data_IF_584181138419
#
_entry.id   IF_584181138419
#
_cell.length_a   1.000
_cell.length_b   1.000
_cell.length_c   1.000
_cell.angle_alpha   90.00
_cell.angle_beta   90.00
_cell.angle_gamma   90.00
#
_symmetry.space_group_name_H-M   'P 1'
#
loop_
_entity.id
_entity.type
_entity.pdbx_description
1 polymer ?
#
# COMPACT_ATOMS: atom_id res chain seq x y z
N UNK A 1 24.27 -55.94 43.48
CA UNK A 1 26.24 -55.67 44.23
C UNK A 1 26.88 -55.32 43.09
N UNK A 2 27.61 -54.11 43.30
CA UNK A 2 27.52 -52.91 44.62
C UNK A 2 28.91 -52.94 43.94
N UNK A 3 28.87 -51.30 43.87
CA UNK A 3 30.69 -50.51 44.07
C UNK A 3 31.69 -50.48 42.51
N UNK A 4 31.84 -49.47 41.91
CA UNK A 4 32.23 -47.62 42.05
C UNK A 4 33.24 -47.79 42.57
N UNK A 5 34.24 -47.49 41.97
CA UNK A 5 35.89 -47.08 41.88
C UNK A 5 36.41 -45.95 40.71
N UNK A 6 36.13 -44.61 40.78
CA UNK A 6 37.35 -43.84 40.59
C UNK A 6 37.58 -43.47 39.50
N UNK A 7 37.70 -42.15 38.93
CA UNK A 7 38.16 -41.23 38.17
C UNK A 7 39.65 -41.71 37.32
N UNK A 8 39.71 -40.86 36.16
CA UNK A 8 40.58 -39.59 35.58
C UNK A 8 40.00 -39.35 34.59
N UNK A 9 40.54 -37.66 34.27
CA UNK A 9 40.30 -36.82 33.57
C UNK A 9 41.17 -36.29 32.81
N UNK A 10 41.52 -36.75 31.21
CA UNK A 10 42.32 -36.36 30.17
C UNK A 10 42.49 -35.63 28.89
N UNK A 11 42.20 -34.97 28.68
CA UNK A 11 43.23 -34.48 26.88
C UNK A 11 42.02 -34.39 25.89
N UNK A 12 41.72 -33.10 25.62
CA UNK A 12 42.17 -32.49 23.84
C UNK A 12 41.01 -32.75 23.33
N UNK A 13 39.96 -32.04 22.71
CA UNK A 13 39.33 -32.14 20.94
C UNK A 13 39.25 -31.03 20.50
N UNK A 14 39.84 -29.64 21.00
CA UNK A 14 39.37 -28.62 20.55
C UNK A 14 38.82 -28.55 18.55
N UNK A 15 37.92 -28.31 18.04
CA UNK A 15 37.68 -27.83 16.24
C UNK A 15 37.27 -26.19 16.83
N UNK A 16 38.35 -25.25 16.56
CA UNK A 16 38.56 -24.10 15.66
C UNK A 16 37.21 -23.25 15.72
N UNK A 17 37.21 -22.12 16.57
CA UNK A 17 36.63 -21.16 16.81
C UNK A 17 36.99 -19.80 15.56
N UNK A 18 36.57 -20.73 13.90
CA UNK A 18 36.46 -19.48 12.95
C UNK A 18 35.11 -18.25 13.64
N UNK A 19 35.78 -16.99 13.22
CA UNK A 19 35.56 -15.80 13.44
C UNK A 19 34.29 -15.60 12.52
N UNK A 20 33.03 -16.37 12.53
CA UNK A 20 32.14 -16.75 11.91
C UNK A 20 31.08 -15.44 12.39
N UNK A 21 30.48 -14.17 12.19
CA UNK A 21 29.53 -13.30 12.88
C UNK A 21 28.67 -14.01 12.75
N UNK A 22 28.20 -14.27 14.14
CA UNK A 22 26.66 -14.57 14.51
C UNK A 22 25.55 -13.85 14.74
N UNK A 23 25.45 -13.57 13.94
CA UNK A 23 23.62 -12.40 14.33
C UNK A 23 22.42 -13.35 14.69
N UNK A 24 22.41 -14.26 14.88
CA UNK A 24 21.75 -15.59 15.31
C UNK A 24 21.50 -15.01 17.16
N UNK A 25 20.54 -14.42 17.52
CA UNK A 25 20.30 -14.70 18.83
C UNK A 25 20.60 -16.17 19.60
N UNK A 26 20.62 -15.88 21.26
CA UNK A 26 20.82 -17.28 21.97
C UNK A 26 19.62 -17.87 22.24
N UNK A 27 19.10 -18.93 21.90
CA UNK A 27 17.99 -20.00 21.52
C UNK A 27 17.35 -20.05 22.46
N UNK A 28 16.23 -18.78 21.93
CA UNK A 28 14.53 -19.18 23.08
C UNK A 28 14.21 -20.75 23.36
N UNK A 29 13.69 -20.73 24.86
CA UNK A 29 13.04 -22.24 25.33
C UNK A 29 11.87 -23.13 24.04
N UNK A 30 12.06 -24.11 23.81
CA UNK A 30 11.85 -25.01 22.91
C UNK A 30 9.95 -24.39 22.88
N UNK A 31 9.32 -23.60 23.36
CA UNK A 31 7.93 -23.88 23.84
C UNK A 31 7.61 -22.38 22.92
N UNK A 32 8.48 -21.11 23.17
CA UNK A 32 8.51 -19.79 21.99
C UNK A 32 8.72 -20.19 20.98
N UNK A 33 9.78 -20.72 20.07
CA UNK A 33 10.11 -21.61 19.00
C UNK A 33 8.58 -21.83 18.26
N UNK A 34 8.13 -22.61 19.07
CA UNK A 34 6.53 -23.46 18.26
C UNK A 34 5.69 -22.13 18.33
N UNK A 35 5.53 -21.36 19.20
CA UNK A 35 4.70 -20.17 19.27
C UNK A 35 4.47 -19.18 17.75
N UNK A 36 5.91 -18.58 18.33
CA UNK A 36 6.60 -18.12 16.59
C UNK A 36 6.67 -18.34 15.19
N UNK A 37 7.10 -19.08 15.31
CA UNK A 37 6.66 -20.53 14.16
C UNK A 37 5.32 -20.49 13.56
N UNK A 38 4.11 -20.68 14.96
CA UNK A 38 2.49 -20.68 14.67
C UNK A 38 1.83 -19.59 14.59
N UNK A 39 2.58 -18.32 14.79
CA UNK A 39 2.74 -16.98 14.60
C UNK A 39 2.56 -16.20 13.63
N UNK A 40 3.77 -16.83 12.69
CA UNK A 40 4.63 -16.14 11.48
C UNK A 40 3.43 -17.17 10.30
N UNK A 41 2.73 -18.00 10.77
CA UNK A 41 2.04 -18.99 9.58
C UNK A 41 0.16 -18.10 9.93
N UNK A 42 -0.09 -18.07 10.71
CA UNK A 42 -1.36 -17.16 11.22
C UNK A 42 -1.19 -15.76 10.37
N UNK A 43 -0.14 -15.20 10.57
CA UNK A 43 -0.13 -13.64 10.04
C UNK A 43 0.26 -13.72 8.39
N UNK A 44 0.98 -14.37 7.89
CA UNK A 44 1.57 -14.59 6.27
C UNK A 44 -0.05 -15.61 6.03
N UNK A 45 -0.78 -16.67 6.63
CA UNK A 45 -1.99 -16.68 6.17
C UNK A 45 -3.31 -15.81 5.81
N UNK A 46 -3.31 -15.03 6.71
CA UNK A 46 -3.86 -13.58 6.84
C UNK A 46 -3.32 -12.43 5.41
N UNK A 47 -2.01 -12.56 5.19
CA UNK A 47 -1.47 -11.56 4.10
C UNK A 47 -1.60 -12.24 2.64
N UNK A 48 -1.92 -13.61 2.76
CA UNK A 48 -2.28 -14.84 1.67
C UNK A 48 -3.42 -14.46 1.48
N UNK A 49 -4.65 -14.51 2.13
CA UNK A 49 -5.92 -14.22 2.12
C UNK A 49 -6.35 -12.88 1.35
N UNK A 50 -5.57 -11.73 1.71
CA UNK A 50 -5.69 -10.72 1.62
C UNK A 50 -5.13 -10.46 0.19
N UNK A 51 -4.28 -10.99 0.10
CA UNK A 51 -3.74 -10.66 -1.92
C UNK A 51 -4.18 -11.60 -2.36
N UNK A 52 -4.99 -12.96 -2.16
CA UNK A 52 -6.17 -13.32 -3.05
C UNK A 52 -7.22 -12.85 -2.95
N UNK A 53 -7.95 -11.67 -2.17
CA UNK A 53 -8.73 -10.76 -2.18
C UNK A 53 -8.87 -9.65 -3.15
N UNK A 54 -7.55 -9.65 -2.80
CA UNK A 54 -6.90 -8.02 -3.66
C UNK A 54 -7.03 -8.38 -4.89
N UNK A 55 -6.10 -9.16 -5.78
CA UNK A 55 -6.03 -9.78 -6.97
C UNK A 55 -7.75 -10.35 -7.17
N UNK A 56 -8.81 -10.88 -6.54
CA UNK A 56 -9.73 -11.01 -7.78
C UNK A 56 -10.24 -9.59 -7.49
N UNK A 57 -10.49 -8.86 -6.48
CA UNK A 57 -11.18 -7.22 -6.83
C UNK A 57 -10.40 -7.09 -7.81
N UNK A 58 -8.86 -6.92 -7.79
CA UNK A 58 -7.92 -5.69 -9.42
C UNK A 58 -8.34 -6.96 -10.28
N UNK A 59 -8.77 -7.99 -10.39
CA UNK A 59 -8.97 -8.85 -11.88
C UNK A 59 -10.72 -8.53 -12.18
N UNK A 60 -11.44 -8.38 -11.09
CA UNK A 60 -12.78 -7.62 -11.25
C UNK A 60 -13.23 -6.59 -11.66
N UNK A 61 -12.89 -5.69 -11.08
CA UNK A 61 -12.73 -4.15 -11.79
C UNK A 61 -11.92 -3.89 -12.54
N UNK A 62 -10.70 -4.93 -13.54
CA UNK A 62 -10.15 -4.95 -14.56
C UNK A 62 -11.00 -5.38 -16.02
N UNK A 63 -11.42 -6.66 -15.43
CA UNK A 63 -12.40 -7.60 -16.52
C UNK A 63 -13.92 -6.95 -16.95
N UNK A 64 -14.45 -6.52 -15.54
CA UNK A 64 -16.09 -6.18 -15.04
C UNK A 64 -16.18 -5.10 -14.45
N UNK A 65 -15.38 -4.31 -14.58
CA UNK A 65 -15.53 -2.99 -13.62
C UNK A 65 -17.48 -2.54 -13.68
N UNK A 66 -17.86 -2.62 -14.81
CA UNK A 66 -19.48 -2.29 -15.24
C UNK A 66 -19.88 -2.91 -14.68
N UNK A 67 -19.66 -4.43 -13.88
CA UNK A 67 -20.75 -5.04 -12.79
C UNK A 67 -20.32 -5.03 -11.29
N UNK A 68 -19.21 -4.72 -10.79
CA UNK A 68 -18.73 -4.46 -9.52
C UNK A 68 -19.39 -3.15 -9.42
N UNK A 69 -19.71 -2.78 -10.27
CA UNK A 69 -20.64 -1.19 -10.17
C UNK A 69 -21.84 -1.66 -9.95
N UNK A 70 -22.81 -2.41 -10.07
CA UNK A 70 -24.13 -2.97 -9.70
C UNK A 70 -24.20 -3.55 -8.73
N UNK A 71 -23.29 -4.29 -7.58
CA UNK A 71 -23.25 -4.67 -6.86
C UNK A 71 -22.82 -3.55 -5.40
N UNK A 72 -21.76 -3.07 -5.69
CA UNK A 72 -21.69 -1.84 -4.33
C UNK A 72 -21.91 -0.44 -4.23
N UNK A 73 -23.05 -0.31 -5.60
CA UNK A 73 -23.24 1.20 -6.15
C UNK A 73 -22.25 1.66 -6.89
N UNK A 74 -23.03 2.99 -7.62
CA UNK A 74 -22.61 3.67 -8.87
C UNK A 74 -21.28 3.70 -9.09
N UNK A 75 -20.51 3.37 -9.75
CA UNK A 75 -18.88 3.19 -10.08
C UNK A 75 -18.45 3.11 -11.58
N UNK A 76 -18.87 3.46 -12.46
CA UNK A 76 -20.72 4.17 -12.86
C UNK A 76 -20.52 4.19 -15.05
N UNK A 77 -19.72 3.73 -16.00
CA UNK A 77 -19.25 1.62 -15.96
C UNK A 77 -18.49 1.85 -17.21
N UNK A 78 -17.22 1.85 -17.47
CA UNK A 78 -16.23 2.11 -18.47
C UNK A 78 -14.97 1.45 -18.55
N UNK A 79 -14.42 0.80 -19.36
CA UNK A 79 -13.34 -0.27 -18.54
C UNK A 79 -11.97 0.13 -19.28
N UNK A 80 -11.37 1.38 -19.40
CA UNK A 80 -10.18 1.88 -19.85
C UNK A 80 -9.15 2.22 -18.52
N UNK A 81 -9.98 2.97 -17.70
CA UNK A 81 -8.90 3.78 -16.12
C UNK A 81 -9.18 2.78 -15.16
N UNK A 82 -9.72 2.23 -14.99
CA UNK A 82 -9.93 1.03 -13.93
C UNK A 82 -9.28 -0.43 -14.35
N UNK A 83 -8.56 -0.28 -15.56
CA UNK A 83 -7.01 -0.88 -16.01
C UNK A 83 -6.26 -0.72 -15.33
N UNK A 84 -6.33 1.04 -14.96
CA UNK A 84 -4.66 1.52 -14.48
C UNK A 84 -5.17 1.31 -12.49
N UNK A 85 -5.96 1.30 -11.82
CA UNK A 85 -6.33 0.97 -10.34
C UNK A 85 -6.54 -0.44 -10.53
N UNK A 86 -6.99 -0.99 -11.06
CA UNK A 86 -6.83 -2.41 -11.30
C UNK A 86 -5.78 -3.40 -11.43
N UNK A 87 -4.68 -2.81 -12.36
CA UNK A 87 -3.64 -3.03 -12.06
C UNK A 87 -2.67 -2.93 -11.21
N UNK A 88 -2.53 -1.82 -11.01
CA UNK A 88 -2.70 -1.68 -9.04
C UNK A 88 -2.59 -2.65 -8.31
N UNK A 89 -3.85 -2.31 -8.10
CA UNK A 89 -4.67 -3.95 -7.03
C UNK A 89 -4.14 -5.33 -7.49
N UNK A 90 -4.16 -5.62 -8.79
CA UNK A 90 -3.51 -6.86 -8.95
C UNK A 90 -2.39 -7.06 -8.44
N UNK A 91 -1.78 -6.18 -8.72
CA UNK A 91 -0.30 -6.34 -8.99
C UNK A 91 0.40 -6.16 -6.97
N UNK A 92 -0.44 -5.64 -6.65
CA UNK A 92 -0.01 -5.17 -5.22
C UNK A 92 -0.92 -6.38 -4.29
N UNK A 93 -2.00 -7.56 -4.99
CA UNK A 93 -2.29 -8.31 -4.43
C UNK A 93 -1.51 -9.80 -4.88
N UNK A 94 -0.66 -9.90 -5.90
CA UNK A 94 -0.41 -10.55 -6.60
C UNK A 94 1.49 -10.80 -5.38
N UNK A 95 2.06 -9.15 -4.87
CA UNK A 95 2.91 -9.49 -3.99
C UNK A 95 2.39 -10.01 -2.81
N UNK A 96 1.62 -9.41 -2.25
CA UNK A 96 0.99 -9.47 -1.04
C UNK A 96 0.50 -11.22 -1.19
N UNK A 97 -0.12 -12.12 -1.90
CA UNK A 97 -0.16 -13.29 -2.65
C UNK A 97 1.20 -14.04 -2.56
N UNK A 98 2.44 -13.56 -3.05
CA UNK A 98 3.29 -14.14 -2.91
C UNK A 98 4.17 -14.25 -1.59
N UNK A 99 4.50 -13.31 -0.95
CA UNK A 99 5.13 -13.02 0.03
C UNK A 99 4.27 -13.95 1.25
N UNK A 100 2.99 -14.06 1.62
CA UNK A 100 2.15 -15.05 2.38
C UNK A 100 2.23 -16.45 1.80
N UNK A 101 2.17 -16.97 0.72
CA UNK A 101 2.49 -18.12 0.52
C UNK A 101 4.17 -18.83 0.90
N UNK A 102 5.52 -17.71 0.04
CA UNK A 102 6.71 -17.83 0.87
C UNK A 102 6.59 -18.19 2.28
N UNK A 103 6.12 -16.85 2.94
CA UNK A 103 6.41 -16.92 4.81
C UNK A 103 5.26 -18.25 5.30
N UNK A 104 4.25 -18.82 4.45
CA UNK A 104 3.94 -20.13 4.88
C UNK A 104 4.38 -21.28 4.32
N UNK A 105 5.09 -21.52 3.54
CA UNK A 105 5.39 -22.48 2.64
C UNK A 105 7.24 -22.62 3.33
N UNK A 106 7.59 -21.42 3.45
CA UNK A 106 8.72 -21.39 4.39
C UNK A 106 9.22 -21.71 6.20
N UNK A 107 7.60 -21.08 6.31
CA UNK A 107 7.90 -21.59 7.99
C UNK A 107 7.10 -23.41 8.31
N UNK A 108 6.44 -23.77 7.25
CA UNK A 108 5.65 -25.06 7.29
C UNK A 108 7.04 -26.44 7.17
N UNK A 109 7.34 -25.78 5.62
CA UNK A 109 8.41 -26.64 4.96
C UNK A 109 9.16 -26.54 5.64
N UNK A 110 9.84 -26.11 6.93
CA UNK A 110 11.15 -25.47 7.17
C UNK A 110 12.11 -25.33 6.42
N UNK A 111 12.02 -24.84 4.84
CA UNK A 111 12.71 -24.52 3.98
C UNK A 111 13.80 -23.10 4.17
N UNK A 112 15.05 -22.96 4.77
CA UNK A 112 15.74 -22.01 4.61
C UNK A 112 15.58 -20.99 3.33
N UNK A 113 15.56 -21.74 2.01
CA UNK A 113 15.67 -21.23 0.86
C UNK A 113 14.22 -20.08 0.67
N UNK A 114 13.52 -20.88 1.38
CA UNK A 114 12.04 -19.88 1.23
C UNK A 114 12.39 -19.09 2.37
N UNK A 115 12.67 -19.13 3.71
CA UNK A 115 12.87 -17.99 4.80
C UNK A 115 13.95 -17.29 4.23
N UNK A 116 14.59 -17.12 3.29
CA UNK A 116 16.09 -16.01 3.01
C UNK A 116 15.29 -15.37 1.99
N UNK A 117 14.61 -15.68 0.63
CA UNK A 117 13.64 -15.27 0.06
C UNK A 117 12.60 -14.49 0.33
N UNK A 118 12.04 -14.74 1.35
CA UNK A 118 10.75 -14.00 2.30
C UNK A 118 11.50 -12.85 2.62
N UNK A 119 12.86 -13.20 3.51
CA UNK A 119 13.55 -11.39 4.24
C UNK A 119 13.98 -11.42 2.96
N UNK A 120 14.90 -11.08 1.52
CA UNK A 120 15.14 -10.55 0.96
C UNK A 120 14.38 -9.57 0.49
N UNK A 121 12.76 -10.27 0.04
CA UNK A 121 11.80 -9.34 -0.29
C UNK A 121 11.41 -8.73 0.54
N UNK A 122 11.08 -8.49 1.72
CA UNK A 122 10.66 -7.60 2.98
C UNK A 122 11.56 -6.40 2.98
N UNK A 123 12.91 -6.99 2.44
CA UNK A 123 13.97 -5.82 2.74
C UNK A 123 14.21 -4.90 1.55
N UNK A 124 13.80 -5.38 0.28
CA UNK A 124 13.56 -4.61 -0.67
C UNK A 124 12.08 -4.05 -0.70
N UNK A 125 11.53 -4.27 -0.17
CA UNK A 125 10.11 -3.39 0.46
C UNK A 125 10.74 -2.40 0.83
N UNK A 126 10.87 -3.05 1.99
CA UNK A 126 11.38 -1.67 3.56
C UNK A 126 12.26 -0.56 3.12
N UNK A 127 13.09 -0.93 1.66
CA UNK A 127 14.47 0.10 1.04
C UNK A 127 13.10 1.09 0.47
N UNK A 128 12.48 0.09 -0.43
CA UNK A 128 11.60 1.04 -1.56
C UNK A 128 10.42 1.95 -0.83
N UNK A 129 9.87 1.63 0.13
CA UNK A 129 9.03 2.50 1.53
C UNK A 129 10.14 3.87 1.78
N UNK A 130 11.03 3.64 2.31
CA UNK A 130 11.71 5.04 2.95
C UNK A 130 12.29 5.37 1.60
N UNK A 131 12.52 4.53 0.66
CA UNK A 131 12.97 5.68 -1.06
C UNK A 131 11.76 6.57 -1.03
N UNK A 132 10.82 5.81 -1.25
CA UNK A 132 9.60 6.53 -1.34
C UNK A 132 9.00 7.92 -0.02
N UNK A 133 9.11 7.09 0.91
CA UNK A 133 9.04 8.66 1.86
C UNK A 133 9.91 9.29 1.90
N UNK A 134 11.35 9.29 1.32
CA UNK A 134 12.10 10.42 1.61
C UNK A 134 11.97 11.22 0.08
N UNK A 135 11.65 10.90 -1.01
CA UNK A 135 11.03 11.54 -2.09
C UNK A 135 9.90 12.42 -1.72
N UNK A 136 8.56 11.62 -1.02
CA UNK A 136 7.69 12.56 -0.86
C UNK A 136 7.79 13.72 0.17
N UNK A 137 8.82 13.60 0.98
CA UNK A 137 8.79 14.36 1.82
C UNK A 137 9.68 15.21 1.31
N UNK A 138 10.84 15.21 0.62
CA UNK A 138 11.91 16.11 0.40
C UNK A 138 11.11 17.02 -1.35
N UNK A 139 10.72 16.58 -1.94
CA UNK A 139 10.70 16.71 -3.80
C UNK A 139 8.93 16.33 -3.89
N UNK A 140 8.66 16.81 -2.92
CA UNK A 140 7.30 17.10 -2.92
C UNK A 140 6.65 17.99 -4.22
N UNK A 141 7.47 19.15 -5.26
CA UNK A 141 7.15 19.50 -6.24
C UNK A 141 7.82 18.62 -7.52
N UNK A 142 8.86 17.68 -7.07
CA UNK A 142 8.69 16.34 -8.19
C UNK A 142 7.40 15.40 -8.16
N UNK A 143 6.97 14.56 -7.07
CA UNK A 143 6.22 13.93 -6.84
C UNK A 143 4.68 14.98 -7.76
N UNK A 144 4.60 16.24 -7.12
CA UNK A 144 3.53 17.02 -7.97
C UNK A 144 3.08 16.85 -9.63
N UNK A 145 4.83 17.10 -10.35
CA UNK A 145 4.88 17.26 -11.69
C UNK A 145 4.53 15.65 -12.19
N UNK A 146 5.31 14.54 -11.66
CA UNK A 146 5.34 13.49 -12.28
C UNK A 146 3.83 13.10 -12.06
N UNK A 147 3.08 13.14 -10.63
CA UNK A 147 1.16 12.98 -10.64
C UNK A 147 0.40 13.81 -11.70
N UNK A 148 0.51 15.37 -11.42
CA UNK A 148 -0.16 16.02 -12.72
C UNK A 148 0.12 15.56 -14.21
N UNK A 149 1.04 14.97 -14.79
CA UNK A 149 1.61 13.95 -15.98
C UNK A 149 0.85 12.95 -16.38
N UNK A 150 0.55 12.70 -14.82
CA UNK A 150 -0.29 11.25 -15.46
C UNK A 150 -1.99 11.50 -15.08
N UNK A 151 -2.32 12.18 -14.14
CA UNK A 151 -3.80 12.62 -13.89
C UNK A 151 -4.65 13.44 -14.52
N UNK A 152 -3.84 14.69 -14.88
CA UNK A 152 -4.52 16.11 -15.76
C UNK A 152 -4.80 15.32 -17.16
N UNK A 153 -4.33 14.72 -18.02
CA UNK A 153 -4.20 13.89 -18.96
C UNK A 153 -5.90 13.26 -19.16
N UNK A 154 -5.87 12.70 -18.12
CA UNK A 154 -6.49 11.20 -17.56
C UNK A 154 -8.13 11.74 -17.06
N UNK A 155 -8.22 12.98 -16.20
CA UNK A 155 -9.40 13.40 -16.37
C UNK A 155 -9.67 14.02 -17.76
N UNK A 156 -8.81 15.52 -18.36
CA UNK A 156 -9.15 15.76 -19.54
C UNK A 156 -9.89 14.67 -20.89
N UNK A 157 -9.14 13.40 -20.59
CA UNK A 157 -9.48 12.20 -21.86
C UNK A 157 -11.10 11.44 -21.15
N UNK A 158 -11.01 11.30 -19.93
CA UNK A 158 -12.85 10.52 -19.44
C UNK A 158 -13.22 11.08 -18.59
N UNK A 159 -13.33 12.40 -18.14
CA UNK A 159 -14.48 13.12 -17.33
C UNK A 159 -15.62 13.43 -17.58
N UNK A 160 -16.95 12.93 -17.53
CA UNK A 160 -17.80 12.86 -17.83
C UNK A 160 -18.26 11.83 -18.71
N UNK A 161 -16.88 11.37 -19.63
CA UNK A 161 -17.14 9.73 -20.17
C UNK A 161 -17.47 8.43 -19.71
N UNK A 162 -15.99 8.92 -18.71
CA UNK A 162 -16.58 7.27 -18.39
C UNK A 162 -16.82 7.59 -16.51
N UNK A 163 -18.34 7.59 -16.50
CA UNK A 163 -19.19 8.22 -15.34
C UNK A 163 -18.64 7.35 -13.98
N UNK A 164 -17.24 6.73 -13.82
CA UNK A 164 -16.83 5.69 -13.01
C UNK A 164 -15.91 6.43 -12.49
N UNK A 165 -14.82 7.10 -13.69
CA UNK A 165 -14.05 8.37 -13.08
C UNK A 165 -14.37 9.28 -12.27
N UNK A 166 -15.40 9.34 -13.20
CA UNK A 166 -15.76 10.85 -13.02
C UNK A 166 -16.30 10.87 -11.51
N UNK A 167 -17.30 9.48 -11.10
CA UNK A 167 -17.57 9.34 -9.72
C UNK A 167 -16.31 9.01 -8.75
N UNK A 168 -15.35 8.73 -9.24
CA UNK A 168 -14.61 8.27 -7.93
C UNK A 168 -13.88 9.99 -7.65
N UNK A 169 -13.70 10.44 -8.84
CA UNK A 169 -13.39 11.80 -8.90
C UNK A 169 -13.89 12.78 -8.09
N UNK A 170 -15.53 12.68 -8.26
CA UNK A 170 -16.65 13.37 -7.79
C UNK A 170 -16.55 13.08 -5.55
N UNK A 171 -16.49 11.81 -5.64
CA UNK A 171 -16.20 11.33 -4.46
C UNK A 171 -14.76 11.99 -3.66
N UNK A 172 -13.68 11.91 -4.56
CA UNK A 172 -12.30 12.40 -4.06
C UNK A 172 -12.60 14.29 -3.66
N UNK A 173 -13.29 14.72 -4.48
CA UNK A 173 -13.77 16.06 -4.70
C UNK A 173 -14.68 16.63 -3.27
N UNK A 174 -15.28 15.91 -3.42
CA UNK A 174 -16.54 15.54 -1.71
C UNK A 174 -15.43 15.29 -0.52
N UNK A 175 -15.04 14.43 -0.40
CA UNK A 175 -14.83 13.67 0.46
C UNK A 175 -13.05 15.20 1.42
N UNK A 176 -12.18 15.44 -0.12
CA UNK A 176 -11.05 16.34 0.14
C UNK A 176 -11.95 17.94 0.46
N UNK A 177 -12.85 18.39 -0.07
CA UNK A 177 -13.76 19.50 -0.28
C UNK A 177 -12.68 20.60 -1.66
N UNK A 178 -12.59 19.95 -1.97
CA UNK A 178 -11.41 20.42 -3.56
C UNK A 178 -12.01 20.27 -5.09
N UNK A 179 -11.23 20.90 -5.60
CA UNK A 179 -11.57 20.50 -7.42
C UNK A 179 -10.19 20.75 -8.33
N UNK A 180 -10.78 19.71 -9.22
CA UNK A 180 -9.91 19.51 -9.81
C UNK A 180 -8.48 18.46 -9.16
N UNK A 181 -6.96 18.28 -10.08
CA UNK A 181 -5.81 17.69 -9.27
C UNK A 181 -5.22 19.44 -8.67
N UNK A 182 -5.04 20.38 -9.62
CA UNK A 182 -4.95 21.32 -9.64
C UNK A 182 -5.67 22.66 -9.06
N UNK A 183 -6.72 22.49 -9.93
CA UNK A 183 -7.91 23.37 -10.01
C UNK A 183 -8.79 22.92 -11.20
N UNK A 184 -9.81 23.74 -11.21
CA UNK A 184 -10.61 23.55 -11.86
C UNK A 184 -10.71 23.42 -13.88
N UNK A 185 -9.14 23.96 -14.05
CA UNK A 185 -8.75 24.09 -15.26
C UNK A 185 -8.58 22.86 -16.27
N UNK A 186 -8.26 21.98 -15.11
CA UNK A 186 -8.27 20.28 -15.69
C UNK A 186 -9.17 19.57 -15.98
N UNK A 187 -10.57 20.20 -16.16
CA UNK A 187 -11.65 19.73 -16.87
C UNK A 187 -12.01 20.69 -18.10
N UNK A 188 -10.91 21.46 -18.22
CA UNK A 188 -11.37 22.05 -19.72
C UNK A 188 -10.92 21.08 -20.76
N UNK A 189 -11.41 21.35 -22.02
CA UNK A 189 -11.50 20.01 -22.80
C UNK A 189 -12.05 18.79 -22.44
N UNK A 190 -12.58 18.33 -20.71
CA UNK A 190 -12.97 17.50 -20.61
C UNK A 190 -14.62 17.15 -21.84
N UNK A 191 -15.11 15.70 -21.73
CA UNK A 191 -16.23 15.48 -22.00
C UNK A 191 -17.40 16.29 -21.28
N UNK A 192 -17.07 16.27 -20.10
CA UNK A 192 -18.42 16.80 -18.98
C UNK A 192 -18.79 18.74 -19.34
N UNK A 193 -17.34 18.87 -19.43
CA UNK A 193 -17.56 20.75 -19.79
C UNK A 193 -17.89 21.09 -21.52
N UNK A 194 -17.64 19.89 -22.48
CA UNK A 194 -18.05 19.81 -23.43
C UNK A 194 -19.33 19.69 -23.69
N UNK A 195 -20.12 18.54 -23.26
CA UNK A 195 -21.40 18.41 -23.64
C UNK A 195 -21.85 19.60 -22.75
N UNK A 196 -21.59 20.25 -21.01
CA UNK A 196 -22.67 20.92 -20.28
C UNK A 196 -22.19 22.16 -19.89
N UNK A 197 -21.14 22.72 -20.61
CA UNK A 197 -20.65 24.16 -21.08
C UNK A 197 -20.33 24.75 -19.52
N UNK A 198 -20.70 24.00 -18.43
CA UNK A 198 -20.03 24.05 -17.08
C UNK A 198 -19.07 23.14 -16.22
N UNK A 199 -18.80 23.23 -15.19
CA UNK A 199 -17.52 22.86 -14.63
C UNK A 199 -18.27 22.03 -13.52
N UNK A 200 -17.60 21.02 -13.23
CA UNK A 200 -18.49 20.43 -11.69
C UNK A 200 -19.00 20.92 -10.71
N UNK A 201 -19.84 20.51 -9.97
CA UNK A 201 -20.26 22.02 -9.07
C UNK A 201 -19.36 21.43 -7.66
N UNK A 202 -18.88 20.82 -7.54
CA UNK A 202 -17.45 21.24 -6.19
C UNK A 202 -16.89 21.80 -6.83
N UNK A 203 -16.17 22.16 -7.57
CA UNK A 203 -15.49 23.55 -8.04
C UNK A 203 -16.35 25.21 -7.82
N UNK A 204 -17.36 25.14 -7.68
CA UNK A 204 -18.65 26.42 -7.03
C UNK A 204 -18.76 26.23 -6.13
N UNK A 205 -18.42 25.85 -5.03
CA UNK A 205 -18.99 25.57 -3.62
C UNK A 205 -18.56 26.74 -2.77
N UNK A 206 -19.62 27.65 -2.18
CA UNK A 206 -19.86 28.69 -1.53
C UNK A 206 -19.26 28.33 0.14
N UNK A 207 -18.14 28.34 0.49
CA UNK A 207 -17.74 28.06 2.10
C UNK A 207 -18.48 29.32 2.62
N UNK A 208 -19.49 30.16 2.65
CA UNK A 208 -19.79 31.07 3.54
C UNK A 208 -21.29 30.55 4.03
N UNK A 209 -22.01 29.94 2.67
CA UNK A 209 -23.21 29.48 2.51
C UNK A 209 -23.93 28.05 3.17
N UNK A 210 -22.46 27.30 2.68
CA UNK A 210 -22.38 25.98 2.82
C UNK A 210 -22.77 25.36 1.80
N UNK A 211 -23.15 26.09 0.59
CA UNK A 211 -23.83 25.84 -1.03
C UNK A 211 -22.93 25.62 -2.30
N UNK A 212 -23.86 24.46 -2.89
CA UNK A 212 -23.12 24.55 -4.24
C UNK A 212 -23.41 25.60 -4.94
N UNK A 213 -23.07 26.24 -5.92
CA UNK A 213 -23.34 27.49 -6.75
C UNK A 213 -23.63 27.16 -8.56
N UNK A 214 -25.10 26.86 -8.94
CA UNK A 214 -25.16 26.34 -10.12
C UNK A 214 -25.91 27.35 -10.73
N UNK A 215 -25.44 27.77 -12.16
CA UNK A 215 -25.00 27.05 -13.11
C UNK A 215 -22.77 27.06 -12.58
N UNK A 216 -21.83 25.88 -12.52
CA UNK A 216 -20.99 26.01 -12.40
C UNK A 216 -19.98 26.96 -13.74
N UNK A 217 -20.30 28.32 -14.12
CA UNK A 217 -19.55 28.88 -15.24
C UNK A 217 -18.05 28.97 -14.86
N UNK A 218 -17.28 29.22 -15.87
CA UNK A 218 -15.80 29.66 -15.29
C UNK A 218 -15.50 30.91 -14.55
N UNK A 219 -16.40 31.57 -14.34
CA UNK A 219 -16.44 33.30 -13.53
C UNK A 219 -16.65 32.36 -12.33
N UNK A 220 -18.16 31.72 -11.74
CA UNK A 220 -18.19 31.39 -10.74
C UNK A 220 -16.94 30.20 -10.13
N UNK A 221 -16.29 29.51 -10.89
CA UNK A 221 -15.34 28.82 -10.27
C UNK A 221 -13.88 29.34 -9.83
N UNK A 222 -13.82 30.13 -11.08
CA UNK A 222 -12.46 31.12 -10.84
C UNK A 222 -12.76 32.13 -9.65
N UNK A 223 -14.27 32.10 -9.48
CA UNK A 223 -13.92 33.35 -7.84
C UNK A 223 -14.30 32.48 -6.95
N UNK A 224 -15.10 31.40 -6.66
CA UNK A 224 -14.68 30.64 -5.60
C UNK A 224 -13.77 29.77 -5.22
N UNK A 225 -12.95 29.77 -6.48
CA UNK A 225 -11.21 29.33 -6.21
C UNK A 225 -10.82 28.71 -5.46
N UNK A 226 -11.57 27.03 -5.12
CA UNK A 226 -11.56 26.13 -4.64
C UNK A 226 -10.54 25.11 -4.80
N UNK A 227 -9.08 25.12 -3.77
CA UNK A 227 -8.36 24.63 -3.86
C UNK A 227 -8.07 23.31 -4.81
N UNK A 228 -6.74 22.95 -5.33
CA UNK A 228 -7.06 21.17 -6.00
C UNK A 228 -6.57 20.34 -5.09
N UNK A 229 -7.01 19.34 -5.55
CA UNK A 229 -7.11 18.21 -4.81
C UNK A 229 -5.63 16.99 -4.13
N UNK A 230 -4.87 18.10 -5.00
CA UNK A 230 -3.09 18.01 -4.57
C UNK A 230 -2.97 18.63 -2.95
N UNK A 231 -3.03 19.96 -3.39
CA UNK A 231 -2.73 20.65 -2.28
C UNK A 231 -3.39 20.36 -0.97
N UNK A 232 -4.76 19.91 -1.02
CA UNK A 232 -5.62 20.01 -0.04
C UNK A 232 -4.98 18.47 0.84
N UNK A 233 -5.07 17.35 -0.02
CA UNK A 233 -4.60 16.43 0.32
C UNK A 233 -2.89 16.18 1.39
N UNK A 234 -1.84 17.12 0.47
CA UNK A 234 -1.10 17.81 1.01
C UNK A 234 -1.27 17.81 2.63
N UNK A 235 -2.11 19.28 2.14
CA UNK A 235 -2.72 20.02 3.84
C UNK A 235 -3.15 18.99 4.93
N UNK A 236 -3.93 18.03 4.48
CA UNK A 236 -4.79 17.09 5.42
C UNK A 236 -3.81 16.24 5.47
N UNK A 237 -2.83 16.24 5.19
CA UNK A 237 -1.45 14.75 5.54
C UNK A 237 -0.85 15.52 6.58
N UNK A 238 -0.11 16.99 6.15
CA UNK A 238 -0.25 17.99 7.49
C UNK A 238 -0.42 17.95 8.54
N UNK A 239 -1.66 18.27 8.23
CA UNK A 239 -2.36 18.87 9.97
C UNK A 239 -2.58 17.29 10.72
N UNK A 240 -3.00 16.06 10.13
CA UNK A 240 -2.81 14.42 10.44
C UNK A 240 -1.59 14.06 10.61
N UNK A 241 -0.48 14.68 10.21
CA UNK A 241 0.80 13.93 10.57
C UNK A 241 1.40 13.00 11.36
N UNK A 242 0.77 13.07 12.59
CA UNK A 242 0.95 12.21 13.63
C UNK A 242 0.24 10.79 13.43
N UNK A 243 -0.94 11.21 12.61
CA UNK A 243 -2.08 10.02 12.56
C UNK A 243 -0.90 9.22 11.42
N UNK A 244 -0.73 9.65 10.34
CA UNK A 244 -0.28 9.40 8.96
C UNK A 244 1.38 8.84 9.29
N UNK A 245 1.95 9.25 10.01
CA UNK A 245 3.34 9.18 10.57
C UNK A 245 3.08 7.71 11.20
N UNK A 246 2.48 7.52 12.40
CA UNK A 246 2.11 6.55 13.29
C UNK A 246 1.60 5.21 12.56
N UNK A 247 0.84 5.32 11.62
CA UNK A 247 0.35 3.78 10.56
C UNK A 247 1.80 3.69 9.69
N UNK A 248 2.50 4.62 8.76
CA UNK A 248 3.63 4.11 8.27
C UNK A 248 4.26 3.51 9.09
N UNK A 249 4.81 3.84 10.46
CA UNK A 249 5.94 3.55 11.33
C UNK A 249 5.16 2.18 11.81
N UNK A 250 3.92 2.16 12.03
CA UNK A 250 3.27 1.18 12.19
C UNK A 250 3.95 -0.25 11.45
N UNK A 251 3.26 -0.06 9.94
CA UNK A 251 3.83 -0.90 8.39
C UNK A 251 5.11 -0.88 8.56
N UNK A 252 6.62 -0.40 8.63
CA UNK A 252 7.55 -0.16 9.05
C UNK A 252 7.95 -1.53 9.86
N UNK A 253 7.19 -1.10 11.38
CA UNK A 253 7.88 -2.09 12.53
C UNK A 253 7.03 -3.29 12.11
N UNK A 254 6.20 -3.45 11.44
CA UNK A 254 5.36 -4.95 11.25
C UNK A 254 6.42 -5.76 9.97
N UNK A 255 7.11 -5.04 9.57
CA UNK A 255 8.28 -5.33 8.47
C UNK A 255 9.66 -5.43 8.99
N UNK A 256 10.36 -4.97 9.49
CA UNK A 256 11.24 -5.27 10.78
C UNK A 256 11.13 -6.76 11.56
N UNK A 257 9.70 -6.96 12.21
CA UNK A 257 9.49 -7.78 13.15
C UNK A 257 9.14 -8.85 11.95
N UNK A 258 8.76 -8.92 11.12
CA UNK A 258 8.56 -10.37 10.42
C UNK A 258 9.79 -10.62 9.81
N UNK A 259 11.06 -9.72 9.37
CA UNK A 259 12.73 -10.01 9.12
C UNK A 259 12.94 -10.47 9.97
N UNK A 260 13.12 -9.69 11.50
CA UNK A 260 13.71 -10.81 12.31
C UNK A 260 13.32 -11.80 12.54
N UNK A 261 12.00 -12.18 12.58
CA UNK A 261 11.31 -13.46 13.21
C UNK A 261 11.74 -14.64 12.01
N UNK A 262 11.80 -14.14 10.64
CA UNK A 262 12.19 -15.50 9.24
C UNK A 262 13.86 -15.41 9.71
N UNK A 263 14.46 -14.55 10.35
CA UNK A 263 16.03 -14.51 10.47
C UNK A 263 16.17 -15.52 11.49
N UNK A 264 15.47 -15.17 12.76
CA UNK A 264 15.43 -16.16 13.77
C UNK A 264 14.67 -17.33 13.32
N UNK A 265 14.00 -17.73 12.34
CA UNK A 265 13.95 -18.88 12.21
C UNK A 265 14.93 -19.78 11.03
N UNK A 266 15.45 -19.34 10.20
CA UNK A 266 15.83 -19.42 9.37
C UNK A 266 17.19 -20.11 10.38
N UNK A 267 18.14 -19.08 11.42
CA UNK A 267 18.79 -19.40 12.35
C UNK A 267 19.09 -20.49 12.94
N UNK A 268 17.25 -21.08 13.38
CA UNK A 268 17.12 -21.89 14.52
C UNK A 268 16.52 -23.82 13.84
N UNK A 269 16.27 -23.40 12.60
CA UNK A 269 16.37 -24.52 11.60
C UNK A 269 17.62 -25.58 11.68
N UNK A 270 17.49 -26.69 11.42
CA UNK A 270 18.17 -27.96 11.41
C UNK A 270 18.79 -27.94 9.36
#
# INVERSE_FOLDING_TARGET
MLESGMSAQVGGGGREQGPNTRICLPGATMQCFRFIKTMMILFNMLIFLCGVALLAVGIWVSVDGPSFMKIFGPLSSSAMQFVNVGYLLIAAGAVLLTLGFLGCYGAQTENKCALIMFFFILLVIFVAEVAAAVVALVYTTVAENFLTLMVVPTIKKEYGSQKDFTQVWNSTMEGLKCCGFNNYTDFEDSPYVKENNVFPPYCCFDHDNGTFVEPCTSVEAQYQKVEGCFDQLLYDIRTNAVTVGGVAAGIGGLELAAMIVSMYLYCNLK
#
